data_IF_005662568009
#
_entry.id   IF_005662568009
#
_cell.length_a   1.000
_cell.length_b   1.000
_cell.length_c   1.000
_cell.angle_alpha   90.00
_cell.angle_beta   90.00
_cell.angle_gamma   90.00
#
_symmetry.space_group_name_H-M   'P 1'
#
loop_
_entity.id
_entity.type
_entity.pdbx_description
1 polymer ?
#
# COMPACT_ATOMS: atom_id res chain seq x y z
N UNK A 1 29.86 -8.13 7.44
CA UNK A 1 28.54 -7.63 7.76
C UNK A 1 27.84 -7.29 6.57
N UNK A 2 26.49 -7.93 6.40
CA UNK A 2 25.92 -7.83 5.30
C UNK A 2 25.38 -6.16 5.91
N UNK A 3 25.03 -5.46 5.07
CA UNK A 3 24.38 -3.89 4.77
C UNK A 3 22.93 -4.83 5.06
N UNK A 4 22.07 -4.60 5.81
CA UNK A 4 20.73 -4.54 5.91
C UNK A 4 20.16 -3.91 4.94
N UNK A 5 19.27 -4.09 3.57
CA UNK A 5 18.68 -3.34 2.97
C UNK A 5 17.92 -2.91 3.08
N UNK A 6 17.43 -1.29 3.86
CA UNK A 6 16.56 -0.90 4.08
C UNK A 6 15.32 -0.53 2.99
N UNK A 7 14.37 -0.63 2.49
CA UNK A 7 13.71 -0.38 1.49
C UNK A 7 12.37 0.20 2.15
N UNK A 8 12.34 1.71 2.07
CA UNK A 8 11.67 2.54 2.70
C UNK A 8 10.53 3.43 1.66
N UNK A 9 10.34 3.30 0.21
CA UNK A 9 9.99 3.67 -0.92
C UNK A 9 9.10 2.93 -1.64
N UNK A 10 8.16 2.46 -2.34
CA UNK A 10 7.71 1.48 -3.30
C UNK A 10 8.85 1.54 -4.92
N UNK A 11 9.07 2.35 -4.97
CA UNK A 11 10.22 2.78 -6.03
C UNK A 11 11.47 2.12 -6.20
N UNK A 12 12.00 1.73 -4.65
CA UNK A 12 12.99 1.51 -4.00
C UNK A 12 12.78 -0.29 -3.67
N UNK A 13 11.39 -1.01 -4.40
CA UNK A 13 10.95 -1.90 -4.15
C UNK A 13 11.28 -2.74 -5.67
N UNK A 14 12.32 -3.64 -5.16
CA UNK A 14 12.46 -4.63 -6.80
C UNK A 14 11.59 -5.63 -7.48
N UNK A 15 10.54 -5.70 -6.82
CA UNK A 15 9.80 -7.19 -6.89
C UNK A 15 8.64 -7.45 -6.70
N UNK A 16 8.09 -6.82 -5.82
CA UNK A 16 7.00 -6.83 -4.91
C UNK A 16 6.22 -5.07 -4.57
N UNK A 17 4.96 -5.63 -4.20
CA UNK A 17 3.96 -4.30 -3.71
C UNK A 17 4.09 -3.98 -2.08
N UNK A 18 4.94 -3.16 -1.83
CA UNK A 18 4.61 -2.83 -0.25
C UNK A 18 3.40 -3.29 0.22
N UNK A 19 2.92 -3.57 1.45
CA UNK A 19 1.92 -3.86 1.99
C UNK A 19 0.76 -2.51 2.07
N UNK A 20 1.49 -1.48 2.62
CA UNK A 20 1.09 -0.15 3.53
C UNK A 20 0.21 0.36 1.86
N UNK A 21 0.80 -0.04 0.52
CA UNK A 21 0.64 0.30 -0.48
C UNK A 21 -1.04 -0.25 -0.71
N UNK A 22 -0.74 -1.50 -0.92
CA UNK A 22 -2.07 -1.88 -1.17
C UNK A 22 -3.11 -1.89 -0.17
N UNK A 23 -2.82 -1.81 1.04
CA UNK A 23 -4.13 -0.83 1.80
C UNK A 23 -4.70 0.25 1.67
N UNK A 24 -4.13 1.09 1.31
CA UNK A 24 -4.57 2.40 0.90
C UNK A 24 -5.19 2.27 -0.61
N UNK A 25 -5.13 1.32 -1.51
CA UNK A 25 -6.18 1.04 -2.79
C UNK A 25 -7.57 -0.02 -2.39
N UNK A 26 -6.76 -0.22 -0.88
CA UNK A 26 -7.72 -1.77 -0.87
C UNK A 26 -8.99 -1.46 -0.44
N UNK A 27 -10.16 -0.60 -0.36
CA UNK A 27 -11.33 -0.04 -0.22
C UNK A 27 -11.91 0.23 -2.13
N UNK A 28 -12.81 -0.93 -2.54
CA UNK A 28 -13.54 -0.83 -3.41
C UNK A 28 -12.21 -0.38 -4.84
N UNK A 29 -11.24 -1.63 -4.49
CA UNK A 29 -9.93 -1.35 -5.69
C UNK A 29 -10.25 -1.91 -7.17
N UNK A 30 -10.36 -0.98 -7.95
CA UNK A 30 -10.97 -1.07 -9.88
C UNK A 30 -9.34 -1.10 -10.05
N UNK A 31 -9.10 -1.93 -10.83
CA UNK A 31 -7.97 -1.95 -12.33
C UNK A 31 -8.57 -0.50 -12.90
N UNK A 32 -7.74 0.01 -13.49
CA UNK A 32 -7.69 1.36 -13.65
C UNK A 32 -6.92 1.67 -15.19
N UNK A 33 -6.58 2.49 -16.35
CA UNK A 33 -5.62 3.02 -16.79
C UNK A 33 -4.25 3.98 -16.33
N UNK A 34 -2.80 3.46 -16.70
CA UNK A 34 -2.12 4.15 -15.93
C UNK A 34 -2.02 5.68 -16.11
N UNK A 35 -1.70 6.77 -15.55
CA UNK A 35 -1.95 7.63 -15.70
C UNK A 35 -0.52 8.33 -16.08
N UNK A 36 0.56 7.42 -16.05
CA UNK A 36 1.98 7.38 -16.46
C UNK A 36 2.28 6.72 -18.37
N UNK A 37 1.56 5.55 -18.13
CA UNK A 37 2.10 4.65 -19.05
C UNK A 37 1.00 4.87 -20.31
N UNK A 38 1.10 5.35 -21.38
CA UNK A 38 0.48 5.28 -22.52
C UNK A 38 -0.05 4.24 -22.92
N UNK A 39 -1.34 3.28 -22.49
CA UNK A 39 -1.44 1.87 -22.99
C UNK A 39 -3.07 1.99 -22.83
N UNK A 40 -3.47 0.59 -23.82
CA UNK A 40 -4.74 0.46 -23.44
C UNK A 40 -5.17 -0.34 -22.19
N UNK A 41 -4.07 -1.09 -21.55
CA UNK A 41 -4.32 -1.83 -20.69
C UNK A 41 -4.72 -1.29 -18.98
N UNK A 42 -5.30 -1.83 -18.77
CA UNK A 42 -5.42 -1.75 -16.86
C UNK A 42 -4.58 -2.21 -15.89
N UNK A 43 -3.13 -1.51 -15.98
CA UNK A 43 -1.92 -1.78 -15.16
C UNK A 43 -2.16 -0.73 -13.80
N UNK A 44 -3.24 0.05 -13.39
CA UNK A 44 -3.13 0.87 -12.08
C UNK A 44 -4.54 0.10 -11.41
N UNK A 45 -4.41 0.30 -9.70
CA UNK A 45 -5.63 0.29 -8.98
C UNK A 45 -5.59 1.65 -8.42
N UNK A 46 -7.03 1.73 -8.79
CA UNK A 46 -7.77 3.00 -7.95
C UNK A 46 -8.36 2.00 -6.64
N UNK A 47 -8.41 3.16 -5.33
CA UNK A 47 -9.39 2.92 -4.39
C UNK A 47 -10.05 3.77 -3.59
N UNK A 48 -10.69 3.89 -2.48
CA UNK A 48 -11.77 4.93 -2.28
C UNK A 48 -10.69 5.80 -1.00
N UNK A 49 -10.25 6.63 -0.85
CA UNK A 49 -9.42 7.19 0.02
C UNK A 49 -10.22 7.95 1.22
N UNK A 50 -11.54 8.18 0.95
CA UNK A 50 -12.49 8.16 2.37
C UNK A 50 -12.76 7.79 2.97
N UNK A 51 -12.70 6.28 2.57
CA UNK A 51 -12.75 4.98 3.93
C UNK A 51 -11.29 4.53 3.96
N UNK A 52 -10.52 4.05 3.30
CA UNK A 52 -9.15 3.78 3.34
C UNK A 52 -8.10 4.72 3.98
N UNK A 53 -7.97 5.66 3.75
CA UNK A 53 -7.27 7.15 4.41
C UNK A 53 -7.36 6.73 6.50
N UNK A 54 -8.50 7.12 6.57
CA UNK A 54 -8.68 6.96 7.89
C UNK A 54 -8.62 5.66 8.67
N UNK A 55 -8.93 4.67 7.67
CA UNK A 55 -8.55 3.24 8.65
C UNK A 55 -6.65 2.96 7.96
N UNK A 56 -6.36 3.64 7.29
CA UNK A 56 -4.48 3.47 7.55
C UNK A 56 -4.15 4.42 8.33
N UNK A 57 -4.78 5.19 8.75
CA UNK A 57 -4.40 6.27 10.14
C UNK A 57 -4.49 5.75 11.32
N UNK A 58 -5.61 5.04 11.27
CA UNK A 58 -5.76 4.16 12.31
C UNK A 58 -5.28 3.01 12.94
N UNK A 59 -4.78 2.56 11.41
CA UNK A 59 -3.97 1.71 11.91
C UNK A 59 -2.20 1.44 12.04
N UNK A 60 -1.89 3.07 11.69
CA UNK A 60 -0.43 3.48 12.07
C UNK A 60 -0.56 3.28 13.77
N UNK A 61 -1.66 4.49 14.42
CA UNK A 61 -1.95 4.48 15.68
C UNK A 61 -2.11 3.48 16.35
N UNK A 62 -2.60 2.08 15.82
CA UNK A 62 -2.81 0.65 16.34
C UNK A 62 -1.43 -0.19 16.39
N UNK A 63 -0.54 -0.08 15.66
CA UNK A 63 0.66 -0.42 15.29
C UNK A 63 2.02 0.14 16.64
N UNK A 64 1.73 1.16 16.76
CA UNK A 64 2.63 2.17 16.70
C UNK A 64 3.26 1.90 18.21
N UNK A 65 2.16 1.17 19.44
CA UNK A 65 2.91 0.43 21.10
C UNK A 65 3.53 -0.98 20.39
N UNK A 66 3.04 -1.50 19.74
CA UNK A 66 3.13 -2.66 19.05
C UNK A 66 4.65 -2.93 18.36
N UNK A 67 5.13 -2.06 17.20
CA UNK A 67 6.36 -2.30 16.91
C UNK A 67 7.41 -1.59 17.28
N UNK A 68 8.79 -1.69 16.89
CA UNK A 68 9.74 -1.38 17.58
C UNK A 68 9.69 0.32 17.48
N UNK A 69 10.73 0.81 18.51
CA UNK A 69 10.18 2.67 18.25
C UNK A 69 10.89 3.29 16.70
N UNK A 70 11.88 2.40 16.02
CA UNK A 70 12.24 2.98 14.53
C UNK A 70 10.38 3.07 13.72
N UNK A 71 9.52 2.23 14.11
CA UNK A 71 7.99 2.90 13.49
C UNK A 71 7.55 4.03 13.67
N UNK A 72 7.77 4.26 15.22
CA UNK A 72 6.82 5.53 15.31
C UNK A 72 7.17 6.59 14.45
N UNK A 73 8.48 6.85 14.31
CA UNK A 73 9.06 7.83 13.32
C UNK A 73 8.67 7.80 12.15
N UNK A 74 8.13 6.64 11.51
CA UNK A 74 7.64 5.94 9.78
C UNK A 74 6.38 6.41 9.86
N UNK A 75 5.62 6.14 10.60
CA UNK A 75 4.50 6.14 11.02
C UNK A 75 4.02 7.53 11.23
N UNK A 76 4.62 8.39 11.82
CA UNK A 76 4.35 9.81 12.09
C UNK A 76 5.38 10.62 10.30
N UNK A 77 5.77 10.19 9.80
CA UNK A 77 5.80 10.61 8.33
C UNK A 77 4.67 10.06 7.74
N UNK A 78 4.55 9.39 7.51
CA UNK A 78 3.31 8.77 6.33
C UNK A 78 1.92 9.52 6.88
N UNK A 79 2.15 9.81 8.66
CA UNK A 79 0.67 10.65 8.69
C UNK A 79 0.89 12.10 8.29
N UNK A 80 1.57 12.63 8.57
CA UNK A 80 2.08 13.92 8.01
C UNK A 80 1.71 14.14 6.71
N UNK A 81 2.62 13.16 5.54
CA UNK A 81 2.41 13.15 4.50
C UNK A 81 0.65 12.44 3.76
N UNK A 82 0.49 11.79 4.36
CA UNK A 82 -1.55 11.79 4.00
C UNK A 82 -2.41 12.68 4.54
N UNK A 83 -1.51 13.77 5.21
CA UNK A 83 -2.61 14.71 5.56
C UNK A 83 -2.22 15.81 5.38
N UNK A 84 -1.46 16.12 4.01
CA UNK A 84 -0.99 17.24 3.82
C UNK A 84 -2.28 17.39 2.56
N UNK A 85 -2.65 19.15 1.96
CA UNK A 85 -3.91 19.72 1.99
C UNK A 85 -4.23 19.10 0.42
N UNK A 86 -2.80 19.37 -0.47
CA UNK A 86 -2.67 18.57 -1.57
C UNK A 86 -2.77 16.76 -1.89
N UNK A 87 -3.20 16.10 -0.93
CA UNK A 87 -3.56 14.48 -1.00
C UNK A 87 -5.12 14.15 -0.54
N UNK A 88 -5.56 15.19 -0.26
CA UNK A 88 -6.85 14.84 0.54
C UNK A 88 -8.03 14.65 -0.86
N UNK A 89 -7.22 13.85 -1.67
CA UNK A 89 -8.41 13.51 -3.05
C UNK A 89 -9.39 12.59 -2.42
N UNK A 90 -10.16 12.03 -3.18
CA UNK A 90 -11.79 11.00 -3.16
C UNK A 90 -10.96 9.91 -3.44
N UNK A 91 -9.86 9.66 -4.46
CA UNK A 91 -8.88 8.34 -4.52
C UNK A 91 -7.36 8.23 -4.47
N UNK A 92 -7.38 6.71 -4.26
CA UNK A 92 -5.75 6.57 -4.36
C UNK A 92 -5.63 5.92 -5.68
N UNK A 93 -4.18 6.18 -6.10
CA UNK A 93 -4.45 5.10 -7.23
C UNK A 93 -3.00 4.57 -7.52
N UNK A 94 -2.44 3.89 -7.39
CA UNK A 94 -1.44 2.47 -7.13
C UNK A 94 -0.90 2.18 -8.66
N UNK A 95 -0.10 3.10 -8.95
CA UNK A 95 0.75 2.38 -10.70
C UNK A 95 1.73 1.27 -10.49
N UNK A 96 1.44 0.07 -11.24
CA UNK A 96 2.04 -1.11 -11.20
C UNK A 96 3.10 -1.42 -12.30
N UNK A 97 3.07 -0.57 -13.12
CA UNK A 97 3.77 -0.61 -14.78
C UNK A 97 5.26 -0.79 -14.77
N UNK A 98 5.85 0.08 -13.51
CA UNK A 98 7.72 -0.23 -13.80
C UNK A 98 7.69 -1.57 -12.60
N UNK A 99 6.93 -1.65 -11.85
CA UNK A 99 7.07 -3.03 -11.14
C UNK A 99 6.97 -4.28 -12.05
N UNK A 100 5.85 -4.37 -12.78
CA UNK A 100 5.67 -5.19 -13.92
C UNK A 100 6.53 -5.60 -14.75
N UNK A 101 7.11 -4.12 -15.80
CA UNK A 101 8.36 -4.43 -16.60
C UNK A 101 9.75 -5.13 -15.67
N UNK A 102 9.81 -4.92 -14.64
CA UNK A 102 10.91 -5.29 -13.78
C UNK A 102 10.74 -6.83 -13.77
N UNK A 103 9.63 -7.32 -13.46
CA UNK A 103 9.38 -8.66 -13.47
C UNK A 103 9.18 -9.38 -14.65
N UNK A 104 9.45 -8.58 -15.80
CA UNK A 104 9.37 -8.91 -17.27
C UNK A 104 8.13 -9.57 -18.03
N UNK A 105 7.01 -9.02 -17.06
CA UNK A 105 5.78 -9.02 -17.68
C UNK A 105 5.75 -8.37 -18.99
N UNK A 106 4.51 -8.99 -19.92
CA UNK A 106 3.79 -7.99 -21.26
C UNK A 106 2.62 -7.33 -20.93
N UNK A 107 2.14 -6.70 -21.59
CA UNK A 107 0.98 -5.65 -21.26
C UNK A 107 -0.53 -6.23 -20.95
N UNK A 108 -0.71 -7.68 -21.49
CA UNK A 108 -1.78 -8.39 -21.09
C UNK A 108 -1.23 -9.19 -19.89
N UNK A 109 -0.63 -9.47 -19.60
CA UNK A 109 -0.15 -9.82 -18.74
C UNK A 109 -0.07 -9.12 -17.43
N UNK A 110 0.51 -7.93 -17.53
CA UNK A 110 0.62 -6.86 -16.68
C UNK A 110 -1.28 -6.53 -16.12
N UNK A 111 -1.96 -6.48 -16.89
CA UNK A 111 -3.56 -6.33 -16.73
C UNK A 111 -4.23 -7.46 -16.15
N UNK A 112 -3.59 -8.88 -16.32
CA UNK A 112 -4.04 -9.77 -15.83
C UNK A 112 -3.21 -9.97 -14.08
N UNK A 113 -2.14 -9.49 -13.80
CA UNK A 113 -1.68 -9.35 -12.65
C UNK A 113 -2.22 -8.30 -11.77
N UNK A 114 -2.89 -7.17 -12.40
CA UNK A 114 -3.54 -5.97 -12.05
C UNK A 114 -5.01 -6.20 -11.47
N UNK A 115 -5.22 -7.47 -12.25
CA UNK A 115 -6.80 -7.69 -11.52
C UNK A 115 -6.37 -8.88 -9.86
N UNK A 116 -5.25 -9.31 -10.12
CA UNK A 116 -5.53 -9.88 -8.83
C UNK A 116 -4.39 -9.49 -7.67
N UNK A 117 -3.53 -8.22 -8.46
CA UNK A 117 -3.21 -7.40 -6.95
C UNK A 117 -4.46 -6.56 -6.47
N UNK A 118 -5.31 -6.03 -7.71
CA UNK A 118 -6.51 -5.76 -6.87
C UNK A 118 -7.33 -6.64 -6.01
N UNK A 119 -7.37 -7.80 -6.31
CA UNK A 119 -8.18 -8.46 -5.39
C UNK A 119 -7.07 -9.29 -3.85
N UNK A 120 -5.92 -8.84 -4.30
CA UNK A 120 -4.99 -9.03 -2.86
C UNK A 120 -5.13 -7.65 -1.98
N UNK A 121 -5.25 -6.54 -2.74
CA UNK A 121 -5.54 -5.69 -1.58
C UNK A 121 -6.77 -5.53 -1.24
N UNK A 122 -7.57 -5.97 -1.63
CA UNK A 122 -9.12 -5.49 -0.82
C UNK A 122 -9.24 -7.14 -0.56
N UNK A 123 -8.55 -8.29 0.49
CA UNK A 123 -8.40 -9.22 0.86
C UNK A 123 -7.47 -8.44 2.39
N UNK A 124 -6.41 -7.79 1.75
CA UNK A 124 -5.42 -7.31 3.03
C UNK A 124 -6.19 -6.44 3.86
N UNK A 125 -6.83 -5.45 2.96
CA UNK A 125 -7.70 -4.18 3.76
C UNK A 125 -8.80 -4.61 4.61
N UNK A 126 -9.63 -6.05 4.23
CA UNK A 126 -10.80 -6.54 4.98
C UNK A 126 -10.27 -7.14 6.30
N UNK A 127 -8.66 -8.07 6.54
CA UNK A 127 -7.92 -8.61 7.41
C UNK A 127 -7.84 -7.46 8.23
N UNK A 128 -7.17 -6.18 7.74
CA UNK A 128 -7.24 -4.84 8.74
C UNK A 128 -8.49 -4.40 9.14
N UNK A 129 -9.15 -4.39 9.03
CA UNK A 129 -10.31 -3.52 9.08
C UNK A 129 -11.27 -4.93 10.20
N UNK A 130 -10.95 -6.09 10.03
CA UNK A 130 -11.33 -6.98 10.95
C UNK A 130 -10.73 -6.98 12.21
N UNK A 131 -9.07 -6.80 11.80
CA UNK A 131 -8.36 -7.12 13.38
C UNK A 131 -8.71 -5.39 14.19
N UNK A 132 -8.75 -4.62 12.99
CA UNK A 132 -9.12 -2.97 13.99
C UNK A 132 -10.24 -2.92 14.91
N UNK A 133 -11.62 -3.52 14.81
CA UNK A 133 -12.81 -3.86 15.13
C UNK A 133 -12.45 -4.51 16.97
N UNK A 134 -11.89 -5.52 16.61
CA UNK A 134 -11.60 -6.78 17.71
C UNK A 134 -10.78 -6.21 18.66
N UNK A 135 -11.52 -5.77 20.06
CA UNK A 135 -10.75 -5.73 20.83
C UNK A 135 -9.27 -6.50 21.36
N UNK A 136 -8.54 -6.09 21.79
CA UNK A 136 -7.51 -7.13 22.41
C UNK A 136 -6.69 -7.99 21.11
N UNK A 137 -7.20 -7.23 20.63
CA UNK A 137 -5.66 -7.63 18.84
C UNK A 137 -4.57 -7.67 18.76
N UNK A 138 -3.40 -7.97 18.89
CA UNK A 138 -2.58 -8.11 18.30
C UNK A 138 -1.86 -8.40 16.68
N UNK A 139 -1.04 -8.06 16.22
CA UNK A 139 -0.29 -8.23 14.86
C UNK A 139 -0.80 -9.61 14.55
N UNK A 140 -0.17 -10.82 15.80
CA UNK A 140 -0.46 -12.29 15.52
C UNK A 140 -2.50 -12.77 15.45
N UNK A 141 -3.30 -11.63 15.39
CA UNK A 141 -4.49 -11.88 14.96
C UNK A 141 -4.40 -11.56 13.77
N UNK A 142 -3.98 -11.04 12.42
CA UNK A 142 -4.22 -11.13 11.45
C UNK A 142 -3.87 -12.24 10.52
N UNK A 143 -4.61 -12.43 9.36
CA UNK A 143 -4.86 -13.46 8.85
C UNK A 143 -4.23 -13.67 7.83
N UNK A 144 -3.51 -12.47 7.19
CA UNK A 144 -2.63 -12.32 5.66
C UNK A 144 -0.93 -12.05 6.27
N UNK A 145 -0.58 -13.12 5.90
CA UNK A 145 1.30 -13.55 6.14
C UNK A 145 1.67 -11.92 6.06
N UNK A 146 1.43 -11.22 5.25
CA UNK A 146 2.34 -10.12 5.01
C UNK A 146 2.30 -9.32 5.93
N UNK A 147 0.99 -8.74 6.70
CA UNK A 147 0.14 -8.15 7.91
C UNK A 147 1.15 -8.70 9.38
N UNK A 148 1.19 -10.20 9.09
CA UNK A 148 2.13 -10.77 10.32
C UNK A 148 3.38 -10.26 10.57
N UNK A 149 4.25 -10.06 9.04
CA UNK A 149 5.30 -9.81 8.85
C UNK A 149 6.17 -7.99 9.59
N UNK A 150 4.85 -7.49 9.22
CA UNK A 150 4.79 -5.94 9.97
C UNK A 150 5.98 -5.55 11.08
N UNK A 151 6.59 -7.02 11.77
CA UNK A 151 7.75 -6.55 12.33
C UNK A 151 8.91 -6.42 11.94
N UNK A 152 9.19 -6.32 10.41
CA UNK A 152 10.08 -6.66 9.53
C UNK A 152 9.75 -5.35 8.72
N UNK A 153 8.89 -3.81 9.32
CA UNK A 153 8.59 -2.99 8.37
C UNK A 153 8.97 -2.36 7.49
N UNK A 154 10.46 -2.16 8.24
CA UNK A 154 11.63 -1.11 6.82
C UNK A 154 11.54 -2.31 5.40
N UNK A 155 11.47 -3.59 5.65
CA UNK A 155 11.19 -4.08 3.97
C UNK A 155 9.86 -5.18 3.75
N UNK A 156 8.68 -4.82 4.68
CA UNK A 156 7.69 -5.29 4.52
C UNK A 156 6.76 -4.86 4.41
N UNK A 157 6.50 -3.50 5.05
CA UNK A 157 5.19 -2.89 5.21
C UNK A 157 4.97 -1.79 3.98
N UNK A 158 6.38 -0.94 3.90
CA UNK A 158 7.00 0.36 2.99
C UNK A 158 5.64 1.78 3.47
N UNK A 159 6.20 1.86 4.37
CA UNK A 159 5.93 3.21 5.31
C UNK A 159 5.56 4.36 4.76
N UNK A 160 7.16 4.57 3.81
CA UNK A 160 7.54 5.56 3.21
C UNK A 160 6.88 5.88 2.16
N UNK A 161 6.15 7.36 1.79
CA UNK A 161 5.33 7.48 0.68
C UNK A 161 6.27 8.90 0.02
N UNK A 162 6.83 8.82 -0.92
CA UNK A 162 7.78 9.40 -1.91
C UNK A 162 6.44 10.24 -2.83
N UNK A 163 6.87 11.14 -3.95
CA UNK A 163 6.49 11.82 -4.65
C UNK A 163 5.20 10.56 -5.47
N UNK A 164 5.59 8.89 -5.63
CA UNK A 164 5.43 8.13 -6.30
C UNK A 164 4.47 7.21 -5.67
N UNK A 165 3.42 7.68 -5.17
CA UNK A 165 1.81 6.82 -5.46
C UNK A 165 1.17 7.80 -6.44
N UNK A 166 1.15 7.93 -7.46
CA UNK A 166 0.82 8.40 -9.03
C UNK A 166 -0.84 8.92 -8.53
N UNK A 167 -0.98 9.78 -8.24
CA UNK A 167 -1.80 10.35 -7.78
C UNK A 167 -2.53 11.32 -9.15
N UNK A 168 -3.60 10.68 -9.76
CA UNK A 168 -4.58 11.57 -10.67
C UNK A 168 -5.63 12.04 -9.68
N UNK A 169 -5.80 13.05 -9.86
CA UNK A 169 -7.16 13.61 -8.92
C UNK A 169 -8.20 13.57 -10.25
N UNK A 170 -8.99 12.61 -10.73
CA UNK A 170 -10.27 13.13 -11.36
C UNK A 170 -11.12 13.50 -10.96
N UNK A 171 -11.68 14.74 -10.72
CA UNK A 171 -12.70 15.45 -10.41
C UNK A 171 -12.77 16.51 -11.89
#
# INVERSE_FOLDING_TARGET
MCDSVEFRDIAEWKSFIPVAHLILVGENPTPCQSAIWTVEEKIAIEGDANITRPLFLKLLDWLEPQVDEGFANAAREAREYLMRADRQGDKFHLELGEIYELEGLDLPEMATETISNAALAKEIFLDVKRVLERDGSTIDSFEHVSLRAITNWEEQFGCYFSHVLYFHLGG
#
